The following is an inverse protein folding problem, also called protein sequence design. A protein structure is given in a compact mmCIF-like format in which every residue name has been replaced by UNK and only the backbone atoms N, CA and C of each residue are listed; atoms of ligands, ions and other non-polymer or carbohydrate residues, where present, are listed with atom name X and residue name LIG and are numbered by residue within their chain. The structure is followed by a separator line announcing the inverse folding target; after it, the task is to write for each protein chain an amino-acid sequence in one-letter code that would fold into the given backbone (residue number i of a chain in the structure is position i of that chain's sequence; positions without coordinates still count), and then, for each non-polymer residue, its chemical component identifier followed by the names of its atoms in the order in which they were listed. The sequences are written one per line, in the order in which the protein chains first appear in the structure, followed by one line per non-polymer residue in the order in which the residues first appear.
data_IF_570935483888
#
_entry.id   IF_570935483888
#
_cell.length_a   1.000
_cell.length_b   1.000
_cell.length_c   1.000
_cell.angle_alpha   90.00
_cell.angle_beta   90.00
_cell.angle_gamma   90.00
#
_symmetry.space_group_name_H-M   'P 1'
#
loop_
_entity.id
_entity.type
_entity.pdbx_description
1 polymer ?
#
# COMPACT_ATOMS: atom_id res chain seq x y z
N UNK A 1 -19.89 -7.53 13.89
CA UNK A 1 -18.42 -6.61 13.79
C UNK A 1 -17.50 -6.54 12.57
N UNK A 2 -17.43 -5.32 12.08
CA UNK A 2 -16.93 -4.93 11.03
C UNK A 2 -15.65 -5.02 11.42
N UNK A 3 -15.04 -5.46 10.85
CA UNK A 3 -13.73 -5.95 10.73
C UNK A 3 -12.43 -5.03 10.67
N UNK A 4 -11.90 -4.34 11.10
CA UNK A 4 -10.73 -2.93 10.81
C UNK A 4 -10.08 -3.31 9.83
N UNK A 5 -10.26 -2.89 8.88
CA UNK A 5 -8.96 -2.65 7.89
C UNK A 5 -8.07 -2.00 7.74
N UNK A 6 -6.81 -3.25 7.48
CA UNK A 6 -5.28 -3.24 8.35
C UNK A 6 -4.99 -2.11 6.68
N UNK A 7 -4.98 -0.94 6.70
CA UNK A 7 -4.11 0.10 5.74
C UNK A 7 -2.55 -0.03 5.99
N UNK A 8 -1.83 -0.12 4.81
CA UNK A 8 -0.21 0.43 4.76
C UNK A 8 -0.35 1.38 3.87
N UNK A 9 0.86 1.94 4.55
CA UNK A 9 1.17 3.20 3.61
C UNK A 9 2.26 2.92 2.96
N UNK A 10 2.26 3.03 1.59
CA UNK A 10 3.24 2.64 0.40
C UNK A 10 3.98 4.16 -0.18
N UNK A 11 5.52 4.31 0.58
CA UNK A 11 6.65 5.06 -0.28
C UNK A 11 6.88 4.54 -1.97
N UNK A 12 6.99 5.79 -2.68
CA UNK A 12 7.32 5.38 -3.78
C UNK A 12 7.59 6.56 -4.39
N UNK A 13 9.10 6.28 -5.36
CA UNK A 13 9.56 7.05 -6.53
C UNK A 13 8.92 7.59 -7.49
N UNK A 14 8.64 9.23 -7.63
CA UNK A 14 7.51 9.58 -9.07
C UNK A 14 7.85 8.96 -10.35
N UNK A 15 9.25 9.72 -10.62
CA UNK A 15 10.00 9.51 -11.87
C UNK A 15 10.72 8.11 -12.84
N UNK A 16 10.05 6.88 -11.47
CA UNK A 16 11.11 5.85 -12.20
C UNK A 16 9.81 4.78 -12.63
N UNK A 17 10.34 3.59 -13.61
CA UNK A 17 9.59 3.02 -14.26
C UNK A 17 8.65 1.87 -13.14
N UNK A 18 7.43 0.77 -13.68
CA UNK A 18 6.67 0.28 -12.70
C UNK A 18 7.75 -0.58 -11.95
N UNK A 19 7.78 -0.35 -10.46
CA UNK A 19 8.16 -1.26 -9.51
C UNK A 19 9.14 -0.10 -9.05
N UNK A 20 8.76 1.06 -8.31
CA UNK A 20 9.53 2.27 -7.71
C UNK A 20 9.38 2.25 -6.04
N UNK A 21 8.64 1.17 -5.48
CA UNK A 21 8.21 1.44 -4.18
C UNK A 21 9.71 1.14 -3.07
N UNK A 22 9.82 2.64 -2.13
CA UNK A 22 10.90 2.41 -1.62
C UNK A 22 10.65 2.09 0.05
N UNK A 23 9.62 2.06 0.47
CA UNK A 23 9.20 2.08 1.65
C UNK A 23 7.47 1.30 1.91
N UNK A 24 7.82 0.67 2.95
CA UNK A 24 6.06 0.21 3.06
C UNK A 24 6.10 0.25 4.89
N UNK A 25 5.21 1.18 5.40
CA UNK A 25 4.60 1.39 7.13
C UNK A 25 3.64 0.87 7.55
N UNK A 26 3.10 0.79 8.56
CA UNK A 26 1.53 0.41 9.43
C UNK A 26 1.26 1.95 9.47
N UNK A 27 1.86 2.95 9.80
CA UNK A 27 0.97 4.27 9.96
C UNK A 27 1.30 5.42 8.62
N UNK A 28 0.45 6.34 8.84
CA UNK A 28 0.92 7.64 7.56
C UNK A 28 2.34 8.06 8.38
N UNK A 29 1.83 8.82 9.74
CA UNK A 29 3.65 9.44 9.97
C UNK A 29 4.54 8.77 10.02
N UNK A 30 4.76 7.76 9.67
CA UNK A 30 5.91 6.79 9.44
C UNK A 30 6.02 7.39 7.99
N UNK A 31 5.82 7.13 6.99
CA UNK A 31 5.34 6.81 5.91
C UNK A 31 5.76 8.74 5.24
N UNK A 32 5.53 9.63 5.85
CA UNK A 32 5.55 10.87 5.67
C UNK A 32 7.21 11.34 5.96
N UNK A 33 7.48 10.82 7.51
CA UNK A 33 8.65 11.10 8.33
C UNK A 33 9.65 10.49 7.29
N UNK A 34 9.66 9.39 6.74
CA UNK A 34 10.39 8.34 5.79
C UNK A 34 10.36 9.30 4.20
N UNK A 35 9.19 9.92 4.16
CA UNK A 35 9.31 10.52 2.52
C UNK A 35 9.87 11.76 2.64
N UNK A 36 9.75 12.61 3.48
CA UNK A 36 10.58 14.07 4.20
C UNK A 36 12.01 13.84 3.46
N UNK A 37 12.66 12.56 4.71
CA UNK A 37 14.27 12.31 4.61
C UNK A 37 14.80 11.70 3.35
N UNK A 38 13.75 10.86 2.61
CA UNK A 38 14.59 10.81 1.15
C UNK A 38 14.02 11.78 -0.05
N UNK A 39 13.30 12.57 0.16
CA UNK A 39 13.05 13.66 -0.48
C UNK A 39 14.41 14.73 -0.56
N UNK A 40 14.80 14.93 1.15
CA UNK A 40 16.44 15.40 1.00
C UNK A 40 17.26 15.46 0.94
N UNK A 41 17.40 14.01 0.54
CA UNK A 41 18.93 13.45 0.13
C UNK A 41 18.54 13.47 -0.80
N UNK A 42 18.76 11.95 -1.63
CA UNK A 42 18.69 11.59 -3.04
C UNK A 42 17.49 11.22 -3.87
N UNK A 43 16.18 11.68 -3.75
CA UNK A 43 15.08 11.82 -4.76
C UNK A 43 14.56 13.01 -5.31
N UNK A 44 14.62 13.34 -5.96
CA UNK A 44 13.59 14.65 -6.51
C UNK A 44 12.16 14.47 -6.53
N UNK A 45 10.98 13.49 -6.05
CA UNK A 45 9.97 13.30 -6.45
C UNK A 45 10.00 11.97 -5.75
N UNK A 46 9.36 12.15 -4.32
CA UNK A 46 8.68 11.13 -3.34
C UNK A 46 7.53 11.49 -2.81
N UNK A 47 6.55 10.17 -3.32
CA UNK A 47 5.14 10.46 -3.42
C UNK A 47 4.82 9.04 -2.13
N UNK A 48 3.52 8.90 -1.00
CA UNK A 48 3.07 8.28 -0.25
C UNK A 48 1.77 8.37 -0.31
N UNK A 49 0.78 7.15 -1.04
CA UNK A 49 0.02 6.51 -0.65
C UNK A 49 -0.41 5.63 0.50
N UNK A 50 -2.02 5.04 0.64
CA UNK A 50 -2.59 4.49 1.45
C UNK A 50 -2.91 3.08 0.63
N UNK A 51 -2.71 2.06 0.86
CA UNK A 51 -2.92 0.77 0.23
C UNK A 51 -4.00 -0.16 1.34
N UNK A 52 -5.23 -0.20 1.39
CA UNK A 52 -6.03 -0.99 2.06
C UNK A 52 -5.62 -2.90 1.83
N UNK A 53 -4.92 -3.34 3.15
CA UNK A 53 -4.74 -4.80 2.87
C UNK A 53 -5.70 -5.61 3.04
N UNK A 54 -6.88 -5.72 1.82
CA UNK A 54 -7.88 -6.92 1.75
C UNK A 54 -7.62 -8.60 2.69
N UNK A 55 -8.14 -9.01 3.05
CA UNK A 55 -8.74 -9.99 3.77
C UNK A 55 -7.59 -11.33 2.55
N UNK A 56 -6.37 -11.57 2.94
CA UNK A 56 -6.28 -12.55 2.17
C UNK A 56 -6.51 -14.30 2.69
N UNK A 57 -7.88 -14.84 2.17
CA UNK A 57 -8.73 -16.10 2.34
C UNK A 57 -7.20 -16.99 1.86
N UNK A 58 -6.98 -17.32 3.35
CA UNK A 58 -6.13 -18.25 3.45
C UNK A 58 -6.14 -19.82 3.66
N UNK A 59 -7.79 -20.26 3.92
CA UNK A 59 -8.02 -21.17 3.96
C UNK A 59 -7.83 -21.95 2.73
N UNK A 60 -7.48 -21.68 1.08
CA UNK A 60 -7.45 -22.36 0.02
C UNK A 60 -8.06 -21.89 -0.91
N UNK A 61 -8.04 -22.66 -2.33
CA UNK A 61 -8.72 -21.92 -3.55
C UNK A 61 -10.37 -22.03 -3.39
N UNK A 62 -10.81 -21.02 -3.00
CA UNK A 62 -12.22 -20.42 -2.62
C UNK A 62 -12.64 -20.09 -4.01
N UNK A 63 -13.13 -20.94 -5.05
CA UNK A 63 -14.13 -20.95 -6.12
C UNK A 63 -14.88 -19.88 -5.70
N UNK A 64 -14.75 -18.55 -6.32
CA UNK A 64 -15.57 -17.09 -6.28
C UNK A 64 -16.59 -17.81 -7.99
N UNK A 65 -17.48 -18.49 -7.58
CA UNK A 65 -18.49 -18.23 -8.84
C UNK A 65 -19.28 -17.52 -8.92
N UNK A 66 -18.74 -16.36 -9.78
CA UNK A 66 -19.33 -15.02 -10.10
C UNK A 66 -20.59 -14.95 -10.69
N UNK A 67 -21.95 -15.63 -10.19
CA UNK A 67 -22.96 -15.82 -10.66
C UNK A 67 -24.11 -14.54 -10.73
N UNK A 68 -25.20 -14.06 -11.92
CA UNK A 68 -25.52 -13.39 -11.33
C UNK A 68 -26.71 -12.81 -10.64
N UNK A 69 -26.71 -11.85 -9.51
CA UNK A 69 -27.83 -12.16 -8.28
C UNK A 69 -29.08 -11.70 -8.92
N UNK A 70 -30.03 -12.76 -8.79
CA UNK A 70 -31.61 -12.30 -9.24
C UNK A 70 -31.75 -11.22 -9.34
#
# INVERSE_FOLDING_TARGET
MGRAVKNVWIVSHEDSPPNNIIGVFATQSEAASFAEEMAAGSFKSVIYSSFSVGYRYDRGTGHVEYGPDE
#
